data_IF_961363311319
#
_entry.id   IF_961363311319
#
_cell.length_a   1.000
_cell.length_b   1.000
_cell.length_c   1.000
_cell.angle_alpha   90.00
_cell.angle_beta   90.00
_cell.angle_gamma   90.00
#
_symmetry.space_group_name_H-M   'P 1'
#
loop_
_entity.id
_entity.type
_entity.pdbx_description
1 polymer ?
#
# COMPACT_ATOMS: atom_id res chain seq x y z
N UNK A 1 -14.52 -11.52 -20.36
CA UNK A 1 -14.74 -11.25 -19.27
C UNK A 1 -13.09 -9.76 -18.66
N UNK A 2 -13.95 -8.45 -18.67
CA UNK A 2 -13.09 -8.00 -17.57
C UNK A 2 -12.99 -8.27 -15.98
N UNK A 3 -12.32 -8.76 -15.80
CA UNK A 3 -11.71 -9.07 -14.04
C UNK A 3 -11.55 -8.00 -13.69
N UNK A 4 -12.31 -7.69 -12.65
CA UNK A 4 -12.62 -6.18 -12.24
C UNK A 4 -11.00 -6.65 -10.86
N UNK A 5 -10.39 -5.30 -10.88
CA UNK A 5 -9.12 -5.80 -9.89
C UNK A 5 -9.53 -5.80 -8.59
N UNK A 6 -8.90 -6.55 -7.40
CA UNK A 6 -9.23 -6.70 -6.40
C UNK A 6 -8.52 -6.11 -5.48
N UNK A 7 -8.61 -5.50 -4.01
CA UNK A 7 -8.33 -5.04 -3.22
C UNK A 7 -6.86 -6.20 -2.20
N UNK A 8 -5.51 -5.50 -2.75
CA UNK A 8 -5.33 -6.35 -1.58
C UNK A 8 -4.25 -5.32 -0.53
N UNK A 9 -4.12 -6.31 0.49
CA UNK A 9 -3.62 -5.54 1.64
C UNK A 9 -1.80 -6.30 1.78
N UNK A 10 -0.98 -5.08 1.63
CA UNK A 10 0.11 -5.46 2.50
C UNK A 10 0.66 -5.41 3.53
N UNK A 11 0.87 -6.87 4.47
CA UNK A 11 1.43 -6.95 5.55
C UNK A 11 2.66 -6.82 5.83
N UNK A 12 3.62 -5.74 6.46
CA UNK A 12 4.78 -6.17 6.91
C UNK A 12 4.85 -5.89 8.12
N UNK A 13 5.71 -7.33 8.21
CA UNK A 13 5.86 -7.80 9.62
C UNK A 13 4.58 -7.98 10.51
N UNK A 14 3.48 -8.49 9.75
CA UNK A 14 2.13 -8.78 10.60
C UNK A 14 0.98 -7.59 10.85
N UNK A 15 1.77 -6.45 10.39
CA UNK A 15 1.12 -5.13 10.48
C UNK A 15 0.68 -4.52 8.57
N UNK A 16 -0.47 -4.80 9.18
CA UNK A 16 -1.52 -3.73 7.47
C UNK A 16 -0.84 -2.58 7.17
N UNK A 17 0.14 -2.29 6.27
CA UNK A 17 0.52 -1.02 5.98
C UNK A 17 -0.02 -0.15 4.94
N UNK A 18 -0.43 -0.78 3.97
CA UNK A 18 -0.94 -0.26 2.66
C UNK A 18 -2.11 -1.13 2.18
N UNK A 19 -3.06 -0.51 1.27
CA UNK A 19 -3.59 -1.40 0.53
C UNK A 19 -3.42 -0.95 -0.88
N UNK A 20 -3.61 -1.71 -1.76
CA UNK A 20 -3.55 -1.69 -3.08
C UNK A 20 -4.39 -2.61 -4.76
N UNK A 21 -4.56 -2.37 -5.50
CA UNK A 21 -5.52 -2.82 -6.08
C UNK A 21 -4.80 -3.88 -7.18
N UNK A 22 -4.56 -4.64 -7.41
CA UNK A 22 -4.49 -6.14 -8.31
C UNK A 22 -5.09 -7.02 -8.89
N UNK A 23 -4.96 -7.47 -10.19
CA UNK A 23 -5.73 -8.61 -10.59
C UNK A 23 -5.36 -9.65 -10.05
N UNK A 24 -4.68 -10.03 -9.81
CA UNK A 24 -4.29 -11.39 -8.69
C UNK A 24 -3.28 -11.49 -7.96
N UNK A 25 -3.75 -12.49 -6.63
CA UNK A 25 -2.68 -12.49 -5.86
C UNK A 25 -1.05 -12.73 -6.23
N UNK A 26 -1.19 -13.11 -7.39
CA UNK A 26 0.43 -13.89 -8.41
C UNK A 26 0.94 -11.51 -8.66
N UNK A 27 0.31 -10.91 -9.12
CA UNK A 27 0.38 -9.65 -9.51
C UNK A 27 0.72 -9.05 -7.65
N UNK A 28 -0.21 -8.89 -6.54
CA UNK A 28 0.14 -8.32 -5.94
C UNK A 28 1.69 -8.78 -4.99
N UNK A 29 1.85 -10.38 -4.97
CA UNK A 29 2.84 -10.90 -4.42
C UNK A 29 4.28 -10.29 -5.46
N UNK A 30 4.17 -10.38 -6.70
CA UNK A 30 5.35 -9.87 -7.51
C UNK A 30 5.17 -8.11 -7.05
N UNK A 31 4.37 -7.19 -7.17
CA UNK A 31 4.68 -5.84 -6.82
C UNK A 31 5.55 -5.77 -5.05
N UNK A 32 5.00 -6.51 -4.33
CA UNK A 32 6.13 -6.76 -3.04
C UNK A 32 7.32 -6.95 -3.35
N UNK A 33 7.85 -7.12 -4.38
CA UNK A 33 9.25 -7.62 -5.07
C UNK A 33 9.73 -6.44 -5.44
N UNK A 34 9.06 -5.53 -6.24
CA UNK A 34 9.41 -5.01 -6.98
C UNK A 34 9.99 -3.55 -5.89
N UNK A 35 11.22 -2.84 -6.74
CA UNK A 35 12.24 -2.15 -6.27
C UNK A 35 11.61 -0.74 -5.90
N UNK A 36 10.75 -0.26 -6.54
CA UNK A 36 10.59 0.92 -6.33
C UNK A 36 9.11 0.67 -4.99
N UNK A 37 8.61 -0.32 -4.94
CA UNK A 37 7.44 -0.15 -4.13
C UNK A 37 8.65 -0.05 -2.51
N UNK A 38 9.34 -0.97 -2.60
CA UNK A 38 10.14 -1.42 -1.38
C UNK A 38 11.29 0.06 -1.20
N UNK A 39 11.64 0.91 -2.16
CA UNK A 39 12.24 2.20 -1.74
C UNK A 39 11.11 3.15 -1.35
N UNK A 40 9.74 3.10 -1.76
CA UNK A 40 8.72 4.08 -1.35
C UNK A 40 8.31 3.38 -0.06
N UNK A 41 7.95 2.45 0.59
CA UNK A 41 7.95 2.12 1.68
C UNK A 41 9.27 2.50 2.74
N UNK A 42 10.22 1.99 2.50
CA UNK A 42 11.27 2.31 2.77
C UNK A 42 12.04 4.17 3.57
N UNK A 43 11.02 4.89 2.55
CA UNK A 43 11.18 6.33 2.60
C UNK A 43 10.36 6.64 3.63
N UNK A 44 9.19 5.73 3.55
CA UNK A 44 7.78 6.56 4.75
C UNK A 44 8.58 5.77 6.12
N UNK A 45 7.55 6.86 7.30
CA UNK A 45 7.52 6.50 8.34
C UNK A 45 6.15 6.73 8.83
N UNK A 46 5.77 6.21 9.83
CA UNK A 46 5.12 6.42 11.05
C UNK A 46 5.58 6.24 12.09
N UNK A 47 4.93 6.98 13.25
CA UNK A 47 5.42 7.57 14.57
C UNK A 47 6.68 7.04 14.80
N UNK A 48 7.26 7.89 14.01
CA UNK A 48 9.28 8.23 13.98
C UNK A 48 9.54 6.59 13.61
N UNK A 49 8.89 5.72 13.64
CA UNK A 49 9.53 4.48 13.04
C UNK A 49 9.28 4.22 11.40
N UNK A 50 10.57 3.71 10.64
CA UNK A 50 10.70 3.31 9.39
C UNK A 50 9.07 2.37 9.07
N UNK A 51 8.37 2.49 7.53
CA UNK A 51 7.83 1.14 7.61
C UNK A 51 7.79 0.20 7.05
N UNK A 52 9.23 0.51 6.80
CA UNK A 52 9.73 -0.97 6.41
C UNK A 52 11.75 -1.10 6.62
N UNK A 53 12.20 -1.47 7.43
CA UNK A 53 13.40 -1.74 7.80
C UNK A 53 14.51 -2.77 6.80
N UNK A 54 13.79 -2.73 5.36
CA UNK A 54 14.83 -3.65 4.63
C UNK A 54 14.99 -4.92 4.40
N UNK A 55 14.11 -5.17 6.22
CA UNK A 55 14.55 -7.20 6.21
C UNK A 55 12.94 -7.87 6.55
N UNK A 56 12.24 -6.68 6.96
CA UNK A 56 10.56 -7.42 7.18
C UNK A 56 10.42 -7.57 6.03
N UNK A 57 9.39 -8.85 6.14
CA UNK A 57 8.95 -9.86 5.46
C UNK A 57 7.80 -9.05 5.17
N UNK A 58 7.47 -8.88 3.74
CA UNK A 58 6.33 -8.86 2.89
C UNK A 58 5.51 -9.24 2.98
N UNK A 59 4.16 -9.32 2.93
CA UNK A 59 3.00 -10.24 2.49
C UNK A 59 1.94 -9.50 1.96
N UNK A 60 1.51 -9.90 0.53
CA UNK A 60 0.79 -9.55 0.08
C UNK A 60 -0.40 -10.39 0.75
N UNK A 61 -1.84 -10.12 0.95
CA UNK A 61 -2.76 -11.07 1.03
C UNK A 61 -4.66 -10.00 0.72
N UNK A 62 -5.65 -10.90 0.43
CA UNK A 62 -6.73 -10.01 0.36
C UNK A 62 -7.07 -8.93 1.54
N UNK A 63 -7.68 -8.23 1.27
CA UNK A 63 -8.07 -6.93 1.64
C UNK A 63 -9.29 -7.41 2.59
N UNK A 64 -9.34 -7.24 4.03
CA UNK A 64 -10.99 -7.16 4.41
C UNK A 64 -11.45 -6.05 3.80
N UNK A 65 -13.17 -5.85 4.05
CA UNK A 65 -14.17 -4.75 3.70
C UNK A 65 -14.06 -3.69 4.48
N UNK A 66 -12.99 -3.64 5.98
CA UNK A 66 -12.86 -2.16 6.47
C UNK A 66 -11.54 -1.99 5.29
N UNK A 67 -10.32 -2.96 4.99
CA UNK A 67 -9.66 -1.91 4.43
C UNK A 67 -9.61 -1.64 2.76
N UNK A 68 -10.86 -2.55 2.39
CA UNK A 68 -11.18 -1.98 0.84
C UNK A 68 -12.32 -0.72 1.27
N UNK A 69 -12.49 -0.40 2.00
CA UNK A 69 -13.29 0.92 2.36
C UNK A 69 -12.40 2.17 2.27
N UNK A 70 -11.28 1.63 3.34
CA UNK A 70 -10.22 2.94 3.76
C UNK A 70 -9.44 2.94 2.16
N UNK A 71 -9.31 2.09 1.19
CA UNK A 71 -9.12 2.16 0.04
C UNK A 71 -9.85 2.96 -0.65
N UNK A 72 -11.10 2.53 -1.19
CA UNK A 72 -11.74 3.58 -1.55
C UNK A 72 -12.13 4.82 -1.26
N UNK A 73 -12.37 5.00 0.24
CA UNK A 73 -12.30 6.29 0.32
C UNK A 73 -10.61 7.16 0.31
N UNK A 74 -9.58 6.75 0.20
CA UNK A 74 -8.33 7.18 -0.29
C UNK A 74 -8.37 7.44 -1.62
N UNK A 75 -8.73 7.05 -2.72
CA UNK A 75 -8.99 6.26 -4.42
C UNK A 75 -10.19 7.98 -4.34
N UNK A 76 -11.05 8.17 -3.61
CA UNK A 76 -12.37 8.94 -4.04
C UNK A 76 -11.28 10.91 -3.04
N UNK A 77 -10.52 10.39 -2.52
CA UNK A 77 -9.76 11.48 -1.90
C UNK A 77 -8.70 12.06 -2.29
N UNK A 78 -7.80 11.04 -3.27
CA UNK A 78 -7.07 11.10 -4.06
C UNK A 78 -7.40 11.36 -5.33
N UNK A 79 -6.59 12.78 -6.66
CA UNK A 79 -6.78 12.78 -7.37
C UNK A 79 -6.07 12.27 -8.36
N UNK A 80 -6.42 10.85 -8.22
CA UNK A 80 -5.40 9.91 -8.96
C UNK A 80 -5.68 10.00 -10.40
N UNK A 81 -4.56 10.48 -10.93
CA UNK A 81 -4.07 10.77 -12.82
C UNK A 81 -4.28 9.50 -13.31
N UNK A 82 -5.64 8.73 -14.18
CA UNK A 82 -5.68 7.81 -14.77
C UNK A 82 -4.12 6.81 -15.28
N UNK A 83 -4.11 5.99 -14.35
CA UNK A 83 -2.83 5.34 -14.80
C UNK A 83 -1.98 4.78 -13.80
N UNK A 84 -2.21 5.69 -12.61
CA UNK A 84 -0.98 5.42 -11.85
C UNK A 84 -1.85 4.36 -10.51
N UNK A 85 -0.74 3.35 -10.35
CA UNK A 85 -1.34 2.52 -8.68
C UNK A 85 -1.71 3.38 -7.70
N UNK A 86 -2.91 3.42 -7.04
CA UNK A 86 -3.01 3.48 -6.04
C UNK A 86 -2.25 3.35 -4.61
N UNK A 87 -1.25 3.70 -4.08
CA UNK A 87 -1.49 2.91 -3.05
C UNK A 87 -2.21 3.61 -1.23
N UNK A 88 -3.18 2.93 -0.91
CA UNK A 88 -3.94 3.50 0.24
C UNK A 88 -2.99 3.44 1.78
N UNK A 89 -2.61 3.97 2.10
CA UNK A 89 -1.65 3.53 3.34
C UNK A 89 -3.04 3.47 4.28
N UNK A 90 -2.90 2.39 5.06
CA UNK A 90 -3.62 2.25 6.20
C UNK A 90 -3.10 2.54 7.67
N UNK A 91 -1.97 2.83 7.56
CA UNK A 91 -1.19 3.40 8.65
C UNK A 91 -1.16 4.70 8.85
N UNK A 92 -1.07 5.56 9.77
CA UNK A 92 -0.46 7.25 9.73
C UNK A 92 0.79 7.25 9.44
N UNK A 93 0.67 7.86 8.90
CA UNK A 93 2.25 8.43 8.03
C UNK A 93 2.65 9.47 8.81
N UNK A 94 3.80 9.60 9.18
CA UNK A 94 4.22 10.87 9.09
C UNK A 94 4.13 11.78 7.93
N UNK A 95 3.84 12.57 7.89
CA UNK A 95 3.50 13.77 6.99
C UNK A 95 4.94 13.87 7.44
N UNK A 96 5.51 13.98 5.58
CA UNK A 96 6.69 14.65 5.31
C UNK A 96 6.54 16.42 5.25
N UNK A 97 6.52 16.83 6.86
CA UNK A 97 6.34 17.70 7.06
C UNK A 97 7.53 18.55 6.10
N UNK A 98 6.79 19.52 5.12
CA UNK A 98 7.43 20.80 4.66
C UNK A 98 8.42 21.27 5.79
N UNK A 99 9.64 21.39 5.76
CA UNK A 99 10.12 21.92 6.53
C UNK A 99 10.50 23.32 6.29
N UNK A 100 10.02 24.88 7.03
CA UNK A 100 9.12 25.88 6.82
C UNK A 100 10.83 26.93 6.22
#
# INVERSE_FOLDING_TARGET
MMLLPAIFTLDIDGRPTLAFEAKNLRESQQLCHEHWLRQDIAVLMSNGEPLWDGKARLRARRSTENEIAAYRQAARDSKQTEGDLLLAYLVELDDLQETP
#
